data_IF_539498252596
#
_entry.id   IF_539498252596
#
_cell.length_a   1.000
_cell.length_b   1.000
_cell.length_c   1.000
_cell.angle_alpha   90.00
_cell.angle_beta   90.00
_cell.angle_gamma   90.00
#
_symmetry.space_group_name_H-M   'P 1'
#
loop_
_entity.id
_entity.type
_entity.pdbx_description
1 polymer ?
#
# COMPACT_ATOMS: atom_id res chain seq x y z
N UNK A 1 -19.96 22.48 -3.34
CA UNK A 1 -20.37 21.34 -3.84
C UNK A 1 -20.76 19.67 -2.65
N UNK A 2 -19.75 19.22 -2.31
CA UNK A 2 -19.75 18.36 -1.27
C UNK A 2 -20.08 18.82 0.27
N UNK A 3 -18.78 19.79 0.67
CA UNK A 3 -19.03 20.37 2.20
C UNK A 3 -20.13 21.31 2.35
N UNK A 4 -20.48 21.96 1.02
CA UNK A 4 -21.93 22.60 1.53
C UNK A 4 -23.33 21.74 1.17
N UNK A 5 -23.17 20.68 1.17
CA UNK A 5 -24.24 19.53 1.11
C UNK A 5 -25.20 19.88 -0.17
N UNK A 6 -24.53 20.42 -1.30
CA UNK A 6 -24.80 20.83 -2.36
C UNK A 6 -25.58 19.51 -3.56
N UNK A 7 -24.43 18.19 -2.92
CA UNK A 7 -24.88 16.83 -3.44
C UNK A 7 -25.19 16.02 -2.29
N UNK A 8 -25.79 15.89 -2.34
CA UNK A 8 -27.07 15.30 -0.86
C UNK A 8 -26.90 13.34 -1.22
N UNK A 9 -27.08 13.12 -2.42
CA UNK A 9 -26.93 11.91 -3.39
C UNK A 9 -25.69 11.22 -2.64
N UNK A 10 -26.16 9.45 -1.78
CA UNK A 10 -25.08 9.13 -1.80
C UNK A 10 -24.19 8.19 -3.06
N UNK A 11 -24.84 8.43 -3.92
CA UNK A 11 -24.34 7.67 -5.14
C UNK A 11 -23.76 8.54 -6.08
N UNK A 12 -24.51 9.69 -6.18
CA UNK A 12 -23.79 11.03 -6.82
C UNK A 12 -22.55 11.23 -5.95
N UNK A 13 -22.33 11.50 -4.83
CA UNK A 13 -21.19 11.44 -3.91
C UNK A 13 -19.96 10.36 -4.05
N UNK A 14 -20.63 9.12 -4.05
CA UNK A 14 -19.51 8.05 -4.73
C UNK A 14 -19.39 8.56 -6.15
N UNK A 15 -19.86 8.90 -6.93
CA UNK A 15 -19.32 9.22 -8.48
C UNK A 15 -18.45 10.05 -8.20
N UNK A 16 -18.74 11.61 -7.57
CA UNK A 16 -17.73 12.43 -7.14
C UNK A 16 -16.89 11.93 -7.07
N UNK A 17 -16.40 11.45 -5.92
CA UNK A 17 -14.98 10.75 -5.29
C UNK A 17 -14.31 10.03 -6.59
N UNK A 18 -14.99 9.09 -7.17
CA UNK A 18 -14.56 8.13 -7.71
C UNK A 18 -13.81 9.02 -9.35
N UNK A 19 -14.75 9.91 -9.98
CA UNK A 19 -14.35 10.68 -11.01
C UNK A 19 -12.98 11.38 -10.66
N UNK A 20 -12.22 11.88 -9.66
CA UNK A 20 -11.09 12.57 -9.03
C UNK A 20 -10.16 11.63 -9.74
N UNK A 21 -10.24 10.50 -9.17
CA UNK A 21 -8.94 9.33 -9.87
C UNK A 21 -9.08 9.54 -11.75
N UNK A 22 -9.69 10.29 -12.29
CA UNK A 22 -9.75 10.60 -13.89
C UNK A 22 -8.42 11.93 -13.86
N UNK A 23 -8.28 12.35 -12.66
CA UNK A 23 -8.00 14.06 -12.63
C UNK A 23 -6.40 13.36 -13.38
N UNK A 24 -5.40 14.51 -14.51
CA UNK A 24 -4.59 13.91 -15.14
C UNK A 24 -3.29 14.32 -14.75
N UNK A 25 -3.66 15.96 -14.06
CA UNK A 25 -2.91 16.59 -13.26
C UNK A 25 -3.20 17.52 -12.29
N UNK A 26 -2.27 17.84 -11.17
CA UNK A 26 -2.64 18.57 -10.10
C UNK A 26 -1.77 20.13 -9.88
N UNK A 27 -2.59 20.72 -8.97
CA UNK A 27 -2.05 21.94 -8.68
C UNK A 27 -1.72 22.16 -7.55
N UNK A 28 -1.02 23.01 -6.38
CA UNK A 28 -1.15 23.36 -5.22
C UNK A 28 -2.12 23.59 -4.35
N UNK A 29 -3.29 24.77 -5.11
CA UNK A 29 -4.65 25.06 -4.82
C UNK A 29 -5.77 23.89 -4.51
N UNK A 30 -5.56 22.90 -5.62
CA UNK A 30 -6.69 21.83 -5.67
C UNK A 30 -5.93 20.58 -4.47
N UNK A 31 -4.46 20.50 -4.69
CA UNK A 31 -4.01 19.94 -3.32
C UNK A 31 -5.29 20.05 -2.15
N UNK A 32 -4.65 21.37 -1.73
CA UNK A 32 -5.27 22.27 -0.26
C UNK A 32 -6.76 21.82 -0.52
N UNK A 33 -7.66 21.79 -1.32
CA UNK A 33 -8.96 21.76 -1.69
C UNK A 33 -9.17 20.10 -1.19
N UNK A 34 -8.34 19.32 -1.97
CA UNK A 34 -8.56 18.15 -2.11
C UNK A 34 -8.36 17.31 -0.18
N UNK A 35 -7.48 17.91 0.34
CA UNK A 35 -7.17 17.74 2.24
C UNK A 35 -8.49 18.06 2.63
N UNK A 36 -9.33 19.06 2.34
CA UNK A 36 -10.54 19.23 2.89
C UNK A 36 -11.88 18.04 3.14
N UNK A 37 -11.51 17.31 1.96
CA UNK A 37 -12.36 16.34 1.59
C UNK A 37 -12.19 15.21 2.90
N UNK A 38 -11.07 15.26 3.43
CA UNK A 38 -10.87 13.80 4.08
C UNK A 38 -11.28 14.56 5.87
N UNK A 39 -11.72 15.57 5.87
CA UNK A 39 -12.89 16.39 7.33
C UNK A 39 -13.89 15.77 7.61
N UNK A 40 -13.77 15.06 9.06
CA UNK A 40 -14.85 14.50 9.50
C UNK A 40 -14.73 12.75 9.30
N UNK A 41 -15.69 12.48 8.94
CA UNK A 41 -16.16 10.60 8.68
C UNK A 41 -16.68 10.71 6.75
N UNK A 42 -15.49 11.07 6.10
CA UNK A 42 -16.15 11.04 4.44
C UNK A 42 -16.23 9.75 4.32
N UNK A 43 -16.58 9.48 3.02
CA UNK A 43 -17.08 8.26 1.98
C UNK A 43 -15.22 7.26 2.05
N UNK A 44 -15.23 6.31 2.34
CA UNK A 44 -14.08 5.63 1.82
C UNK A 44 -13.95 5.71 0.39
N UNK A 45 -14.47 6.29 -1.08
CA UNK A 45 -13.69 6.41 -2.28
C UNK A 45 -13.19 7.76 -1.66
N UNK A 46 -13.41 8.65 -0.92
CA UNK A 46 -12.57 10.16 -0.52
C UNK A 46 -11.37 9.60 -0.33
N UNK A 47 -10.90 8.70 0.34
CA UNK A 47 -9.47 8.01 0.83
C UNK A 47 -8.45 7.50 -0.36
N UNK A 48 -9.49 6.76 -1.39
CA UNK A 48 -9.08 6.17 -2.74
C UNK A 48 -8.30 7.12 -3.51
N UNK A 49 -9.68 8.27 -3.62
CA UNK A 49 -9.32 9.23 -4.80
C UNK A 49 -8.23 10.37 -4.08
N UNK A 50 -8.12 10.71 -2.72
CA UNK A 50 -7.27 11.64 -2.56
C UNK A 50 -5.93 11.07 -2.39
N UNK A 51 -5.56 9.96 -2.28
CA UNK A 51 -4.37 9.20 -1.91
C UNK A 51 -3.86 9.17 -3.16
N UNK A 52 -4.96 9.14 -4.32
CA UNK A 52 -4.33 9.19 -5.90
C UNK A 52 -3.88 10.88 -6.58
N UNK A 53 -4.70 11.27 -5.98
CA UNK A 53 -4.22 13.12 -6.27
C UNK A 53 -2.73 13.23 -5.59
N UNK A 54 -2.58 12.92 -4.17
CA UNK A 54 -1.35 12.87 -3.64
C UNK A 54 -0.21 12.30 -4.67
N UNK A 55 -0.50 11.07 -5.21
CA UNK A 55 0.44 10.41 -6.33
C UNK A 55 0.51 11.51 -7.71
N UNK A 56 -0.49 11.99 -8.07
CA UNK A 56 -0.53 13.14 -8.90
C UNK A 56 0.57 14.40 -8.87
N UNK A 57 0.15 15.18 -7.93
CA UNK A 57 0.56 16.04 -6.99
C UNK A 57 2.16 15.85 -6.86
N UNK A 58 2.46 14.56 -5.98
CA UNK A 58 3.75 14.21 -5.98
C UNK A 58 4.76 14.44 -7.26
N UNK A 59 3.84 13.71 -8.32
CA UNK A 59 4.90 13.21 -9.58
C UNK A 59 5.16 14.85 -10.29
N UNK A 60 4.48 15.47 -9.93
CA UNK A 60 4.49 16.72 -10.72
C UNK A 60 5.48 18.16 -9.82
N UNK A 61 5.56 18.17 -8.03
CA UNK A 61 5.83 19.40 -7.69
C UNK A 61 6.69 18.86 -6.41
N UNK A 62 7.17 17.31 -6.66
CA UNK A 62 7.67 16.55 -5.22
C UNK A 62 6.31 16.29 -3.69
N UNK A 63 7.03 15.40 -2.78
CA UNK A 63 5.79 14.99 -1.73
C UNK A 63 6.25 16.01 -0.72
N UNK A 64 7.44 17.02 -0.33
CA UNK A 64 7.57 17.17 0.69
C UNK A 64 6.67 18.56 1.13
N UNK A 65 5.59 18.67 0.27
CA UNK A 65 4.57 20.23 0.34
C UNK A 65 3.96 19.80 2.35
N UNK A 66 3.73 20.43 2.76
CA UNK A 66 3.00 20.77 3.80
C UNK A 66 1.45 20.19 3.95
N UNK A 67 1.00 20.70 2.66
CA UNK A 67 -0.51 19.69 2.27
C UNK A 67 -0.20 18.20 2.36
N UNK A 68 0.47 17.85 1.92
CA UNK A 68 1.20 16.10 1.81
C UNK A 68 1.01 15.76 3.16
N UNK A 69 2.12 16.33 4.25
CA UNK A 69 2.12 15.88 5.30
C UNK A 69 1.03 16.22 5.96
N UNK A 70 0.09 16.84 5.65
CA UNK A 70 -1.06 17.09 6.88
C UNK A 70 -2.32 16.35 6.31
N UNK A 71 -1.91 15.60 4.62
CA UNK A 71 -2.83 14.44 4.11
C UNK A 71 -2.57 12.86 4.71
N UNK A 72 -0.93 12.90 5.34
CA UNK A 72 -0.59 11.65 5.47
C UNK A 72 -0.66 11.90 6.60
N UNK A 73 -0.83 12.78 7.93
CA UNK A 73 -0.99 13.18 9.60
C UNK A 73 -2.64 12.58 9.13
N UNK A 74 -3.50 13.02 8.64
CA UNK A 74 -5.06 12.54 8.17
C UNK A 74 -5.32 11.15 8.46
N UNK A 75 -4.77 10.16 7.39
CA UNK A 75 -4.76 9.37 7.45
C UNK A 75 -4.09 8.55 8.53
N UNK A 76 -2.59 8.74 9.26
CA UNK A 76 -2.24 8.23 10.22
C UNK A 76 -3.43 7.91 11.65
N UNK A 77 -4.04 9.54 11.49
CA UNK A 77 -5.02 9.60 12.69
C UNK A 77 -6.56 8.27 11.84
N UNK A 78 -6.62 8.24 10.98
CA UNK A 78 -7.49 7.38 10.76
C UNK A 78 -7.63 5.91 11.29
N UNK A 79 -6.32 5.60 10.78
CA UNK A 79 -5.53 4.40 11.46
C UNK A 79 -5.79 3.95 12.41
N UNK A 80 -5.30 5.04 13.31
CA UNK A 80 -5.58 4.65 14.73
C UNK A 80 -4.63 3.80 15.51
N UNK A 81 -4.88 2.12 15.79
CA UNK A 81 -4.15 1.25 16.44
C UNK A 81 -4.28 -0.05 15.44
N UNK A 82 -5.23 0.74 14.39
CA UNK A 82 -5.45 -0.53 13.23
C UNK A 82 -5.91 -1.75 13.94
N UNK A 83 -6.56 -1.96 14.74
CA UNK A 83 -7.53 -2.25 15.48
C UNK A 83 -8.98 -2.39 15.25
N UNK A 84 -9.95 -2.43 14.35
CA UNK A 84 -11.11 -2.06 14.12
C UNK A 84 -12.55 -3.20 14.45
N UNK A 85 -13.23 -2.25 15.77
CA UNK A 85 -14.05 -3.47 16.75
C UNK A 85 -14.97 -3.22 15.56
N UNK A 86 -15.87 -2.71 14.57
CA UNK A 86 -16.56 -2.93 13.40
C UNK A 86 -16.19 -3.45 12.34
N UNK A 87 -17.15 -4.05 11.54
CA UNK A 87 -17.25 -4.23 10.18
C UNK A 87 -16.84 -3.11 9.84
N UNK A 88 -17.73 -1.84 10.03
CA UNK A 88 -17.49 -0.31 8.94
C UNK A 88 -16.11 0.11 8.94
N UNK A 89 -15.61 0.27 10.47
CA UNK A 89 -14.89 0.85 11.03
C UNK A 89 -13.40 -0.27 10.01
N UNK A 90 -13.66 -1.49 10.20
CA UNK A 90 -12.44 -1.69 9.27
C UNK A 90 -12.29 -2.04 7.79
N UNK A 91 -13.79 -1.66 7.11
CA UNK A 91 -13.79 -0.78 5.97
C UNK A 91 -13.15 0.19 5.51
N UNK A 92 -13.22 1.70 6.53
CA UNK A 92 -12.57 2.47 6.69
C UNK A 92 -11.55 1.85 6.92
N UNK A 93 -10.99 1.85 7.59
CA UNK A 93 -8.61 1.41 7.83
C UNK A 93 -8.55 0.67 6.23
N UNK A 94 -9.20 -0.16 5.95
CA UNK A 94 -8.49 -0.46 4.45
C UNK A 94 -8.57 0.20 3.26
N UNK A 95 -9.95 1.55 3.37
CA UNK A 95 -9.89 2.36 2.30
C UNK A 95 -8.87 3.06 2.44
N UNK A 96 -8.43 3.73 4.25
CA UNK A 96 -7.02 4.32 4.46
C UNK A 96 -6.04 4.02 3.74
N UNK A 97 -5.63 2.64 3.90
CA UNK A 97 -4.52 1.95 3.68
C UNK A 97 -4.40 1.88 1.91
N UNK A 98 -5.65 1.64 1.24
CA UNK A 98 -5.47 1.62 -0.05
C UNK A 98 -5.35 3.09 -0.68
N UNK A 99 -5.60 4.21 -0.21
CA UNK A 99 -5.58 5.13 -0.33
C UNK A 99 -4.18 5.50 -0.14
N UNK A 100 -3.25 5.00 1.20
CA UNK A 100 -1.86 5.26 1.33
C UNK A 100 -1.22 4.74 -0.07
N UNK A 101 -1.78 3.32 -0.82
CA UNK A 101 -0.80 2.43 -1.70
C UNK A 101 -1.27 3.17 -2.54
N UNK A 102 -2.49 4.06 -3.05
CA UNK A 102 -2.37 5.07 -4.32
C UNK A 102 -1.58 6.62 -4.60
N UNK A 103 -1.36 6.59 -3.03
CA UNK A 103 -0.35 7.96 -3.22
C UNK A 103 0.63 7.91 -3.36
N UNK A 104 1.31 6.77 -3.63
CA UNK A 104 2.80 6.12 -3.87
C UNK A 104 4.01 7.04 -3.10
N UNK A 105 3.50 7.66 -1.76
CA UNK A 105 4.62 7.71 -0.92
C UNK A 105 3.96 7.38 0.77
N UNK A 106 5.01 7.22 0.99
CA UNK A 106 4.42 6.88 2.60
C UNK A 106 6.34 6.87 3.38
N UNK A 107 6.30 7.91 3.98
CA UNK A 107 7.12 8.27 5.07
C UNK A 107 6.79 8.34 6.41
N UNK A 108 7.87 8.54 7.41
CA UNK A 108 7.27 8.93 9.07
C UNK A 108 7.03 9.93 9.27
N UNK A 109 5.46 9.96 9.83
CA UNK A 109 5.13 8.55 10.67
C UNK A 109 4.03 8.05 10.19
N UNK A 110 3.94 8.09 8.85
CA UNK A 110 2.83 7.29 8.38
C UNK A 110 3.25 5.94 8.53
N UNK A 111 4.64 5.76 7.99
CA UNK A 111 5.09 4.33 7.82
C UNK A 111 4.94 3.46 8.71
N UNK A 112 5.48 4.08 10.16
CA UNK A 112 5.58 3.58 11.09
C UNK A 112 4.04 2.72 11.96
N UNK A 113 2.99 3.91 11.85
CA UNK A 113 1.48 3.31 11.20
C UNK A 113 1.27 2.60 10.58
N UNK A 114 1.58 2.44 9.08
CA UNK A 114 1.10 1.42 8.31
C UNK A 114 1.89 -0.15 9.02
N UNK A 115 3.27 0.09 9.78
CA UNK A 115 3.76 -0.96 9.79
C UNK A 115 3.07 -1.65 10.73
N UNK A 116 2.67 -0.96 11.71
CA UNK A 116 1.89 -1.16 13.20
C UNK A 116 0.25 -2.17 12.67
N UNK A 117 0.19 -1.83 11.08
CA UNK A 117 -1.01 -2.87 10.95
C UNK A 117 -1.18 -4.14 10.36
N UNK A 118 0.34 -4.53 10.22
CA UNK A 118 0.40 -5.54 9.60
C UNK A 118 0.89 -6.82 11.05
N UNK A 119 0.85 -6.02 11.93
CA UNK A 119 0.73 -6.91 13.36
C UNK A 119 -0.29 -8.28 13.54
N UNK A 120 -0.05 -9.29 13.96
CA UNK A 120 -1.24 -10.51 14.40
C UNK A 120 -2.57 -9.82 15.44
N UNK A 121 -2.23 -8.52 15.40
CA UNK A 121 -3.45 -7.76 16.79
C UNK A 121 -4.40 -7.36 15.25
N UNK A 122 -3.78 -7.39 14.23
CA UNK A 122 -5.05 -6.44 13.44
C UNK A 122 -5.73 -7.52 12.40
N UNK A 123 -6.86 -7.46 11.93
CA UNK A 123 -7.63 -8.71 10.96
C UNK A 123 -6.60 -8.72 9.90
N UNK A 124 -7.01 -9.84 9.18
CA UNK A 124 -6.07 -10.62 8.28
C UNK A 124 -6.24 -9.80 6.95
N UNK A 125 -7.81 -8.76 7.06
CA UNK A 125 -7.79 -7.71 5.80
C UNK A 125 -6.78 -6.56 6.15
N UNK A 126 -7.35 -5.70 7.12
CA UNK A 126 -6.35 -4.86 7.15
C UNK A 126 -4.51 -5.09 7.18
N UNK A 127 -4.01 -6.87 7.37
CA UNK A 127 -3.11 -6.70 7.55
C UNK A 127 -2.36 -6.93 6.09
N UNK A 128 -3.29 -7.60 4.94
CA UNK A 128 -3.57 -7.71 3.70
C UNK A 128 -2.86 -6.78 3.05
N UNK A 129 -4.28 -5.58 3.29
CA UNK A 129 -3.98 -4.34 2.59
C UNK A 129 -2.77 -3.08 3.10
N UNK A 130 -2.58 -3.25 4.08
CA UNK A 130 -0.98 -2.73 5.40
C UNK A 130 0.43 -3.42 4.41
N UNK A 131 0.03 -4.56 3.64
CA UNK A 131 1.55 -5.20 2.87
C UNK A 131 0.91 -4.45 1.33
N UNK A 132 -0.15 -4.36 0.93
CA UNK A 132 -0.52 -3.47 -0.11
C UNK A 132 0.19 -2.52 0.15
N UNK A 133 0.08 -1.72 0.57
CA UNK A 133 0.25 -0.34 0.85
C UNK A 133 2.06 -0.32 1.14
N UNK A 134 2.78 -1.06 1.57
CA UNK A 134 4.68 -1.30 1.63
C UNK A 134 5.35 -0.65 0.70
N UNK A 135 4.94 -1.20 -0.81
CA UNK A 135 5.52 -0.45 -2.06
C UNK A 135 5.19 1.15 -2.56
N UNK A 136 4.55 1.89 -1.35
CA UNK A 136 4.78 3.16 -1.32
C UNK A 136 6.02 3.81 -1.02
N UNK A 137 6.83 2.79 -0.10
CA UNK A 137 8.13 3.08 0.44
C UNK A 137 9.10 1.70 -0.04
N UNK A 138 9.00 1.47 -1.12
CA UNK A 138 9.77 0.39 -1.90
C UNK A 138 11.19 0.36 -1.55
N UNK A 139 11.83 -0.68 -1.13
CA UNK A 139 13.18 -0.70 -0.17
C UNK A 139 13.56 0.11 1.03
N UNK A 140 11.87 1.17 1.34
CA UNK A 140 12.65 1.39 2.92
C UNK A 140 13.27 0.50 4.06
N UNK A 141 13.90 0.27 4.53
CA UNK A 141 14.82 -0.67 5.24
C UNK A 141 13.65 -1.41 6.43
N UNK A 142 12.87 -0.38 6.87
CA UNK A 142 11.88 -0.89 8.03
C UNK A 142 10.63 -1.58 7.35
N UNK A 143 10.17 -1.49 6.34
CA UNK A 143 9.82 -2.54 5.44
C UNK A 143 10.01 -3.47 4.72
N UNK A 144 11.20 -3.48 4.01
CA UNK A 144 12.05 -4.74 4.17
C UNK A 144 12.14 -5.64 4.91
N UNK A 145 12.54 -4.96 6.49
CA UNK A 145 12.66 -5.97 7.09
C UNK A 145 11.54 -6.38 8.14
N UNK A 146 10.48 -5.43 8.20
CA UNK A 146 9.05 -6.09 8.26
C UNK A 146 8.44 -7.01 7.77
N UNK A 147 8.71 -6.95 5.99
CA UNK A 147 8.20 -8.17 5.46
C UNK A 147 8.98 -8.92 5.11
N UNK A 148 10.32 -9.43 5.47
CA UNK A 148 11.12 -10.66 5.74
C UNK A 148 10.34 -11.14 7.03
N UNK A 149 10.19 -10.72 7.90
CA UNK A 149 9.94 -11.46 9.19
C UNK A 149 8.32 -11.80 9.25
N UNK A 150 7.73 -11.43 8.73
CA UNK A 150 6.38 -12.41 8.22
C UNK A 150 6.48 -13.48 6.97
N UNK A 151 7.30 -13.03 6.04
CA UNK A 151 7.61 -14.51 5.06
C UNK A 151 7.91 -15.28 5.43
N UNK A 152 9.15 -15.03 6.46
CA UNK A 152 9.89 -15.83 7.29
C UNK A 152 9.28 -16.84 8.51
N UNK A 153 8.40 -16.17 8.69
CA UNK A 153 7.84 -16.83 10.24
C UNK A 153 7.01 -17.98 9.38
N UNK A 154 6.93 -19.10 9.43
CA UNK A 154 5.95 -20.60 8.93
C UNK A 154 4.64 -20.61 10.10
N UNK A 155 4.68 -19.89 10.77
CA UNK A 155 3.27 -20.58 11.82
C UNK A 155 1.99 -18.99 11.25
N UNK A 156 3.23 -17.80 10.80
CA UNK A 156 1.66 -17.26 9.95
C UNK A 156 1.46 -17.34 9.10
N UNK A 157 -0.32 -17.00 8.48
CA UNK A 157 -0.85 -17.53 7.03
C UNK A 157 -0.79 -17.46 6.10
N UNK A 158 -0.57 -18.25 5.30
CA UNK A 158 -0.20 -17.67 3.75
C UNK A 158 -0.26 -17.27 3.38
N UNK A 159 -1.48 -16.92 2.78
CA UNK A 159 -1.75 -15.34 2.76
C UNK A 159 -1.23 -14.51 2.85
N UNK A 160 -0.92 -13.54 4.25
CA UNK A 160 -0.20 -12.68 4.93
C UNK A 160 1.39 -13.28 4.34
N UNK A 161 2.25 -14.29 4.71
CA UNK A 161 3.34 -14.57 4.05
C UNK A 161 3.32 -14.61 2.35
N UNK A 162 2.33 -14.75 1.88
CA UNK A 162 2.45 -14.17 0.26
C UNK A 162 2.33 -12.81 -0.19
N UNK A 163 1.44 -11.71 0.73
CA UNK A 163 1.40 -10.93 0.75
C UNK A 163 3.22 -9.92 1.59
N UNK A 164 3.20 -10.47 1.88
CA UNK A 164 4.95 -10.29 2.54
C UNK A 164 5.87 -10.26 1.40
N UNK A 165 5.59 -11.72 0.87
CA UNK A 165 6.75 -11.85 -0.56
C UNK A 165 6.77 -10.81 -1.83
N UNK A 166 4.87 -10.67 -1.94
CA UNK A 166 5.06 -9.52 -2.94
C UNK A 166 5.37 -8.01 -3.26
N UNK A 167 5.24 -7.28 -1.79
CA UNK A 167 5.74 -6.28 -0.96
C UNK A 167 7.45 -6.18 -0.99
N UNK A 168 8.03 -7.39 -0.80
CA UNK A 168 9.75 -7.44 -1.17
C UNK A 168 9.64 -7.47 -2.87
N UNK A 169 9.01 -8.11 -3.90
CA UNK A 169 9.35 -8.20 -4.94
C UNK A 169 9.24 -6.66 -5.97
N UNK A 170 8.75 -5.99 -5.41
CA UNK A 170 8.73 -4.10 -5.39
C UNK A 170 9.93 -3.79 -4.85
N UNK A 171 10.81 -4.12 -4.14
CA UNK A 171 12.41 -4.27 -3.98
C UNK A 171 13.28 -5.13 -4.82
N UNK A 172 13.67 -4.97 -6.16
CA UNK A 172 14.59 -5.89 -6.83
C UNK A 172 15.71 -5.38 -5.94
N UNK A 173 16.86 -6.31 -5.00
CA UNK A 173 18.09 -6.06 -4.67
C UNK A 173 18.29 -7.40 -4.70
N UNK A 174 19.89 -7.78 -4.63
CA UNK A 174 20.57 -8.94 -4.18
C UNK A 174 20.23 -9.08 -2.94
N UNK A 175 20.32 -8.53 -1.80
CA UNK A 175 19.55 -9.04 -0.76
C UNK A 175 18.22 -9.00 -0.17
N UNK A 176 17.29 -9.13 -0.54
CA UNK A 176 16.00 -9.71 -0.88
C UNK A 176 16.11 -10.94 -1.94
N UNK A 177 16.94 -11.07 -2.94
CA UNK A 177 17.41 -12.29 -3.63
C UNK A 177 17.98 -13.27 -2.77
N UNK A 178 18.95 -13.23 -2.02
CA UNK A 178 19.22 -13.58 -1.74
C UNK A 178 18.30 -14.47 -0.16
N UNK A 179 17.49 -13.48 0.30
CA UNK A 179 16.47 -14.03 1.40
C UNK A 179 15.59 -15.02 0.52
N UNK A 180 15.08 -14.81 -0.62
CA UNK A 180 13.90 -15.56 -1.25
C UNK A 180 14.82 -16.87 -1.75
N UNK A 181 15.81 -16.85 -1.75
CA UNK A 181 16.67 -18.17 -2.34
C UNK A 181 16.60 -18.68 -1.03
N UNK A 182 17.32 -18.17 -0.04
CA UNK A 182 17.80 -19.44 1.48
C UNK A 182 15.98 -20.16 1.97
N UNK A 183 14.91 -18.63 1.74
CA UNK A 183 14.03 -19.31 2.05
C UNK A 183 13.49 -20.39 1.51
N UNK A 184 13.11 -20.36 0.11
CA UNK A 184 12.55 -21.40 -1.17
C UNK A 184 13.47 -22.82 -0.96
N UNK A 185 14.93 -22.74 -0.29
CA UNK A 185 15.46 -23.79 -0.34
C UNK A 185 15.25 -25.21 1.09
N UNK A 186 14.15 -24.14 2.12
CA UNK A 186 13.98 -24.46 3.05
C UNK A 186 12.41 -24.45 3.23
N UNK A 187 11.60 -24.37 2.67
CA UNK A 187 10.05 -23.95 2.78
C UNK A 187 9.17 -25.40 2.38
N UNK A 188 8.46 -25.11 3.68
CA UNK A 188 7.80 -26.61 4.19
C UNK A 188 6.47 -26.08 3.77
N UNK A 189 5.74 -25.08 3.37
CA UNK A 189 4.18 -24.75 3.13
C UNK A 189 4.35 -24.79 1.57
N UNK A 190 3.82 -25.47 0.94
CA UNK A 190 3.50 -26.04 -0.23
C UNK A 190 2.73 -24.41 -1.01
N UNK A 191 1.80 -24.13 -0.25
CA UNK A 191 1.29 -22.74 -0.85
C UNK A 191 2.24 -21.51 -1.37
N UNK A 192 3.08 -21.48 -0.15
CA UNK A 192 4.05 -20.21 -0.26
C UNK A 192 4.88 -20.63 -1.13
N UNK A 193 5.40 -21.83 -1.09
CA UNK A 193 6.81 -22.43 -1.95
C UNK A 193 6.38 -22.13 -3.52
N UNK A 194 5.25 -22.56 -4.17
CA UNK A 194 4.77 -22.76 -5.35
C UNK A 194 4.09 -21.53 -5.98
N UNK A 195 3.64 -20.62 -4.91
CA UNK A 195 3.17 -19.26 -5.75
C UNK A 195 4.89 -18.24 -5.54
N UNK A 196 5.79 -18.84 -4.63
CA UNK A 196 7.34 -17.80 -4.85
C UNK A 196 7.66 -18.37 -6.49
N UNK A 197 7.85 -19.63 -6.74
CA UNK A 197 8.39 -20.27 -7.45
C UNK A 197 7.76 -19.35 -8.87
N UNK A 198 6.59 -19.75 -9.00
CA UNK A 198 5.65 -19.54 -10.17
C UNK A 198 5.96 -18.37 -10.47
N UNK A 199 5.60 -16.96 -9.86
CA UNK A 199 5.57 -15.54 -9.65
C UNK A 199 7.14 -15.51 -9.98
N UNK A 200 8.10 -15.62 -9.27
CA UNK A 200 9.38 -15.57 -9.88
C UNK A 200 9.70 -16.09 -11.28
N UNK A 201 9.11 -16.83 -11.78
CA UNK A 201 9.45 -17.55 -13.15
C UNK A 201 8.64 -16.51 -14.08
N UNK A 202 7.82 -16.23 -13.70
CA UNK A 202 6.59 -15.33 -15.03
C UNK A 202 7.07 -13.85 -14.75
N UNK A 203 7.75 -13.52 -13.36
CA UNK A 203 8.82 -12.13 -13.83
C UNK A 203 10.23 -12.02 -14.72
N UNK A 204 10.89 -13.66 -14.49
CA UNK A 204 11.79 -13.47 -15.70
C UNK A 204 11.36 -13.93 -16.95
N UNK A 205 10.22 -14.29 -17.24
CA UNK A 205 9.35 -14.23 -18.85
C UNK A 205 8.94 -12.76 -18.64
N UNK A 206 8.54 -12.15 -17.65
CA UNK A 206 8.17 -11.11 -18.71
C UNK A 206 9.19 -9.78 -19.32
N UNK A 207 8.18 -9.21 -20.48
CA UNK A 207 9.05 -8.47 -21.30
C UNK A 207 8.78 -6.93 -21.28
N UNK A 208 7.58 -6.88 -19.83
CA UNK A 208 7.57 -5.87 -19.51
C UNK A 208 8.90 -4.84 -18.86
N UNK A 209 8.94 -3.46 -19.18
CA UNK A 209 10.43 -2.83 -19.16
C UNK A 209 10.05 -2.62 -17.67
N UNK A 210 9.39 -2.39 -17.11
CA UNK A 210 8.89 -2.35 -15.61
C UNK A 210 9.57 -3.14 -14.31
N UNK A 211 9.24 -4.29 -15.02
CA UNK A 211 10.31 -5.76 -14.59
C UNK A 211 11.14 -5.97 -14.61
N UNK A 212 12.45 -4.90 -15.47
CA UNK A 212 13.37 -5.09 -15.56
C UNK A 212 14.23 -5.36 -14.05
N UNK A 213 14.20 -4.35 -13.51
CA UNK A 213 14.62 -4.52 -12.12
C UNK A 213 14.56 -5.91 -11.35
N UNK A 214 13.56 -6.10 -11.68
CA UNK A 214 12.85 -7.49 -10.67
C UNK A 214 13.56 -8.83 -11.62
N UNK A 215 13.42 -8.93 -12.58
CA UNK A 215 14.51 -10.02 -13.39
C UNK A 215 15.63 -9.75 -13.33
N UNK A 216 16.26 -8.69 -13.51
CA UNK A 216 17.70 -9.16 -13.05
C UNK A 216 18.03 -9.27 -12.14
N UNK A 217 17.55 -8.95 -10.95
CA UNK A 217 18.23 -9.42 -9.38
C UNK A 217 17.50 -10.72 -9.05
N UNK A 218 16.42 -10.98 -9.95
CA UNK A 218 15.49 -12.52 -9.46
C UNK A 218 15.74 -13.58 -10.44
N UNK A 219 16.71 -13.21 -11.24
CA UNK A 219 17.18 -14.54 -12.32
C UNK A 219 17.75 -15.55 -12.38
N UNK A 220 18.64 -15.28 -11.18
CA UNK A 220 19.68 -16.11 -10.47
C UNK A 220 18.87 -17.07 -9.81
N UNK A 221 17.63 -16.91 -9.13
CA UNK A 221 17.05 -17.86 -7.95
C UNK A 221 16.82 -19.31 -8.90
N UNK A 222 17.29 -20.14 -8.74
CA UNK A 222 16.89 -21.17 -9.03
C UNK A 222 15.80 -21.71 -8.24
N UNK A 223 14.78 -22.34 -8.98
CA UNK A 223 13.46 -22.44 -7.90
C UNK A 223 12.63 -23.87 -8.92
#
# INVERSE_FOLDING_TARGET
LYKNKEVSDPKEQKLLFVSLNLVTSMTKPALKAAKLLLDGNPSREAYLSVGSLVNKYCQKFGCESADVKEISDKFAVKLGKCQPTTRQEEDTVVAVLKGIKNSNTLVAPLLDKVVQCTSDKSSARVRVAAFQAYPAASCNKKVVNSALNFLKNTNEDSEIRIQAYLSLVECPSAAVANEFKALLDNEKVYQVGSFMTTHLASLRASADQTREAARQHFANIRT
#
